data_IF_926800628666
#
_entry.id   IF_926800628666
#
_cell.length_a   1.000
_cell.length_b   1.000
_cell.length_c   1.000
_cell.angle_alpha   90.00
_cell.angle_beta   90.00
_cell.angle_gamma   90.00
#
_symmetry.space_group_name_H-M   'P 1'
#
loop_
_entity.id
_entity.type
_entity.pdbx_description
1 polymer ?
#
# COMPACT_ATOMS: atom_id res chain seq x y z
N UNK A 1 -26.72 -49.73 -69.03
CA UNK A 1 -25.89 -48.55 -69.55
C UNK A 1 -27.51 -46.98 -68.49
N UNK A 2 -28.58 -47.12 -68.96
CA UNK A 2 -29.59 -46.52 -68.35
C UNK A 2 -29.59 -46.44 -66.88
N UNK A 3 -29.09 -47.04 -66.34
CA UNK A 3 -29.32 -47.44 -64.24
C UNK A 3 -28.19 -46.98 -63.94
N UNK A 4 -26.93 -47.03 -64.55
CA UNK A 4 -25.70 -46.80 -64.81
C UNK A 4 -25.68 -44.96 -64.59
N UNK A 5 -26.05 -44.41 -65.61
CA UNK A 5 -25.75 -42.70 -66.55
C UNK A 5 -26.94 -42.28 -65.15
N UNK A 6 -27.65 -42.59 -64.60
CA UNK A 6 -28.86 -42.34 -63.95
C UNK A 6 -28.24 -42.14 -62.28
N UNK A 7 -27.19 -42.77 -62.18
CA UNK A 7 -26.75 -43.01 -60.95
C UNK A 7 -25.78 -41.90 -61.04
N UNK A 8 -24.36 -42.16 -61.66
CA UNK A 8 -23.53 -41.20 -62.09
C UNK A 8 -23.88 -39.41 -61.94
N UNK A 9 -25.43 -39.34 -62.94
CA UNK A 9 -25.87 -37.89 -62.45
C UNK A 9 -26.45 -37.93 -60.83
N UNK A 10 -26.89 -38.43 -60.35
CA UNK A 10 -27.44 -38.79 -59.20
C UNK A 10 -26.26 -38.59 -58.12
N UNK A 11 -25.00 -38.79 -58.38
CA UNK A 11 -23.98 -39.56 -57.46
C UNK A 11 -23.41 -37.47 -57.79
N UNK A 12 -23.27 -37.01 -59.00
CA UNK A 12 -22.58 -35.87 -59.17
C UNK A 12 -23.54 -34.75 -58.69
N UNK A 13 -24.73 -35.14 -58.82
CA UNK A 13 -25.68 -34.14 -57.94
C UNK A 13 -25.50 -34.15 -56.70
N UNK A 14 -25.28 -34.88 -55.95
CA UNK A 14 -24.77 -34.75 -54.23
C UNK A 14 -23.58 -34.00 -53.82
N UNK A 15 -22.53 -34.74 -54.94
CA UNK A 15 -20.88 -33.90 -54.95
C UNK A 15 -21.00 -32.45 -55.13
N UNK A 16 -22.00 -31.99 -55.65
CA UNK A 16 -22.48 -30.50 -56.27
C UNK A 16 -22.86 -29.72 -54.86
N UNK A 17 -23.75 -30.14 -54.14
CA UNK A 17 -24.45 -30.41 -53.27
C UNK A 17 -23.86 -29.60 -51.86
N UNK A 18 -22.81 -31.31 -51.80
CA UNK A 18 -22.11 -31.02 -50.90
C UNK A 18 -20.81 -29.71 -51.13
N UNK A 19 -20.36 -30.11 -52.20
CA UNK A 19 -19.39 -28.70 -52.44
C UNK A 19 -20.17 -27.38 -51.68
N UNK A 20 -20.69 -27.45 -52.68
CA UNK A 20 -21.66 -25.85 -51.62
C UNK A 20 -21.65 -25.77 -50.31
N UNK A 21 -22.74 -26.81 -49.76
CA UNK A 21 -22.31 -26.80 -48.19
C UNK A 21 -21.73 -26.71 -47.12
N UNK A 22 -19.71 -27.27 -47.58
CA UNK A 22 -19.06 -27.06 -46.74
C UNK A 22 -18.36 -25.90 -47.39
N UNK A 23 -18.52 -25.20 -48.99
CA UNK A 23 -17.86 -23.96 -48.30
C UNK A 23 -19.12 -23.13 -48.09
N UNK A 24 -20.19 -22.76 -48.23
CA UNK A 24 -20.88 -22.09 -47.30
C UNK A 24 -20.57 -22.13 -45.95
N UNK A 25 -21.20 -23.26 -45.51
CA UNK A 25 -20.21 -23.09 -43.57
C UNK A 25 -18.82 -22.99 -43.73
N UNK A 26 -18.24 -23.42 -44.30
CA UNK A 26 -16.47 -22.90 -44.24
C UNK A 26 -16.77 -20.85 -44.09
N UNK A 27 -17.16 -21.08 -45.57
CA UNK A 27 -17.27 -19.12 -45.10
C UNK A 27 -18.39 -18.65 -44.26
N UNK A 28 -19.28 -18.66 -43.84
CA UNK A 28 -20.06 -18.62 -42.37
C UNK A 28 -18.71 -18.95 -40.65
N UNK A 29 -18.43 -19.74 -40.97
CA UNK A 29 -17.27 -19.85 -39.89
C UNK A 29 -16.31 -18.64 -39.74
N UNK A 30 -15.51 -18.67 -41.01
CA UNK A 30 -14.65 -17.53 -41.42
C UNK A 30 -15.28 -15.97 -40.57
N UNK A 31 -16.12 -16.02 -41.42
CA UNK A 31 -16.79 -14.55 -40.76
C UNK A 31 -17.39 -13.98 -39.41
N UNK A 32 -17.99 -15.31 -38.92
CA UNK A 32 -18.23 -15.52 -37.22
C UNK A 32 -16.24 -14.86 -36.74
N UNK A 33 -15.75 -15.87 -37.04
CA UNK A 33 -13.94 -16.20 -36.54
C UNK A 33 -13.44 -14.54 -36.69
N UNK A 34 -13.70 -14.03 -37.83
CA UNK A 34 -13.34 -12.75 -38.33
C UNK A 34 -13.61 -11.20 -37.30
N UNK A 35 -15.13 -11.72 -36.90
CA UNK A 35 -15.96 -10.77 -36.49
C UNK A 35 -15.16 -10.72 -34.99
N UNK A 36 -15.06 -12.19 -34.31
CA UNK A 36 -14.57 -12.53 -33.01
C UNK A 36 -13.31 -11.58 -32.84
N UNK A 37 -12.10 -12.15 -33.80
CA UNK A 37 -11.00 -11.44 -34.29
C UNK A 37 -10.80 -9.61 -33.90
N UNK A 38 -11.96 -9.07 -34.74
CA UNK A 38 -12.26 -8.20 -34.20
C UNK A 38 -12.40 -7.06 -33.36
N UNK A 39 -13.50 -8.09 -32.40
CA UNK A 39 -13.76 -7.74 -31.11
C UNK A 39 -12.85 -7.78 -30.02
N UNK A 40 -11.80 -9.06 -29.90
CA UNK A 40 -10.80 -9.36 -29.33
C UNK A 40 -9.87 -8.13 -29.00
N UNK A 41 -9.55 -7.59 -30.91
CA UNK A 41 -8.77 -6.58 -31.02
C UNK A 41 -9.08 -5.30 -30.66
N UNK A 42 -10.47 -4.95 -30.56
CA UNK A 42 -11.04 -4.04 -29.89
C UNK A 42 -10.81 -4.11 -27.96
N UNK A 43 -11.29 -5.19 -27.75
CA UNK A 43 -11.15 -5.41 -26.28
C UNK A 43 -9.30 -4.88 -25.60
N UNK A 44 -8.65 -5.61 -26.75
CA UNK A 44 -7.18 -5.29 -25.99
C UNK A 44 -6.98 -3.86 -26.18
N UNK A 45 -7.50 -3.01 -27.49
CA UNK A 45 -7.17 -1.64 -27.13
C UNK A 45 -7.90 -0.83 -26.00
N UNK A 46 -9.04 -1.26 -25.51
CA UNK A 46 -9.53 -1.10 -24.44
C UNK A 46 -8.51 -0.81 -23.23
N UNK A 47 -8.18 -2.45 -22.59
CA UNK A 47 -7.20 -2.75 -21.80
C UNK A 47 -6.00 -1.67 -21.55
N UNK A 48 -5.38 -1.86 -22.98
CA UNK A 48 -4.21 -1.36 -22.96
C UNK A 48 -4.58 0.41 -21.84
N UNK A 49 -5.51 1.09 -23.00
CA UNK A 49 -6.65 2.17 -22.53
C UNK A 49 -6.20 2.63 -20.63
N UNK A 50 -6.80 1.44 -20.46
CA UNK A 50 -7.30 1.14 -18.83
C UNK A 50 -5.54 1.50 -18.13
N UNK A 51 -5.05 0.55 -18.67
CA UNK A 51 -3.29 0.45 -18.39
C UNK A 51 -2.79 1.66 -18.28
N UNK A 52 -2.92 2.29 -19.18
CA UNK A 52 -1.85 3.66 -19.74
C UNK A 52 -2.72 4.67 -18.90
N UNK A 53 -4.32 4.67 -18.02
CA UNK A 53 -4.21 5.60 -17.23
C UNK A 53 -4.24 5.15 -16.01
N UNK A 54 -4.13 4.27 -15.39
CA UNK A 54 -4.12 3.35 -14.05
C UNK A 54 -2.05 3.97 -13.96
N UNK A 55 -1.38 3.59 -14.77
CA UNK A 55 -0.30 4.09 -14.48
C UNK A 55 0.24 5.13 -13.76
N UNK A 56 -0.44 6.62 -14.79
CA UNK A 56 0.19 7.82 -14.33
C UNK A 56 -0.68 8.15 -12.81
N UNK A 57 -1.91 7.53 -12.65
CA UNK A 57 -2.54 8.27 -11.80
C UNK A 57 -2.03 7.27 -10.14
N UNK A 58 -1.78 6.27 -10.55
CA UNK A 58 -0.82 5.38 -9.67
C UNK A 58 1.23 6.53 -8.93
N UNK A 59 1.11 7.02 -10.18
CA UNK A 59 2.52 7.40 -10.16
C UNK A 59 2.41 9.07 -9.81
N UNK A 60 1.21 9.72 -9.81
CA UNK A 60 0.88 10.93 -9.28
C UNK A 60 0.49 10.32 -7.33
N UNK A 61 0.05 9.82 -6.89
CA UNK A 61 -0.38 9.37 -5.72
C UNK A 61 1.16 9.04 -5.26
N UNK A 62 2.04 8.33 -6.03
CA UNK A 62 3.59 8.09 -5.09
C UNK A 62 4.06 8.96 -5.58
N UNK A 63 3.76 10.11 -6.00
CA UNK A 63 4.68 11.54 -6.24
C UNK A 63 4.35 12.22 -4.57
N UNK A 64 2.98 12.15 -4.54
CA UNK A 64 2.24 12.55 -3.47
C UNK A 64 2.50 12.51 -2.07
N UNK A 65 2.85 10.97 -2.12
CA UNK A 65 3.16 10.18 -0.79
C UNK A 65 4.81 11.09 -0.43
N UNK A 66 5.55 10.52 -1.60
CA UNK A 66 6.80 11.29 -1.18
C UNK A 66 7.06 12.56 -1.06
N UNK A 67 6.27 13.67 -1.59
CA UNK A 67 6.04 15.24 -1.06
C UNK A 67 5.94 14.91 0.25
N UNK A 68 4.61 14.19 0.79
CA UNK A 68 4.16 14.46 2.52
C UNK A 68 5.30 14.03 3.66
N UNK A 69 6.00 12.77 3.07
CA UNK A 69 7.01 12.21 3.36
C UNK A 69 8.71 13.15 3.85
N UNK A 70 9.05 13.69 2.34
CA UNK A 70 9.78 14.94 2.56
C UNK A 70 9.36 15.98 3.29
N UNK A 71 7.98 16.34 3.26
CA UNK A 71 7.50 17.57 4.40
C UNK A 71 7.30 17.59 5.93
N UNK A 72 7.31 15.81 6.07
CA UNK A 72 7.06 15.07 7.71
C UNK A 72 8.88 14.94 7.80
N UNK A 73 9.95 14.93 6.94
CA UNK A 73 11.16 14.63 7.50
C UNK A 73 11.96 16.19 7.58
N UNK A 74 11.15 17.08 7.10
CA UNK A 74 12.23 18.52 7.12
C UNK A 74 11.08 19.25 8.41
N UNK A 75 10.02 19.18 8.49
CA UNK A 75 9.42 19.32 10.39
C UNK A 75 9.81 18.59 11.51
N UNK A 76 10.41 17.51 11.22
CA UNK A 76 10.75 16.54 12.44
C UNK A 76 12.11 17.08 12.91
N UNK A 77 12.85 17.71 11.59
CA UNK A 77 14.32 17.95 11.90
C UNK A 77 14.22 19.57 12.42
N UNK A 78 13.33 20.08 11.68
CA UNK A 78 12.92 21.51 12.23
C UNK A 78 12.87 21.50 13.97
N UNK A 79 11.71 20.38 14.23
CA UNK A 79 11.35 20.58 15.56
C UNK A 79 12.26 20.05 16.24
N UNK A 80 13.64 19.37 15.74
CA UNK A 80 14.60 18.35 16.69
C UNK A 80 15.55 20.65 17.00
N UNK A 81 15.76 20.90 15.97
CA UNK A 81 16.88 22.08 16.24
C UNK A 81 15.94 23.62 17.35
N UNK A 82 14.52 23.17 16.90
CA UNK A 82 13.68 24.36 17.96
C UNK A 82 13.63 24.17 19.26
N UNK A 83 13.68 22.25 19.57
CA UNK A 83 13.11 22.36 20.85
C UNK A 83 15.13 22.12 21.76
N UNK A 84 16.04 21.92 21.07
CA UNK A 84 17.52 21.56 21.74
C UNK A 84 17.61 23.60 21.70
N UNK A 85 17.40 24.19 20.67
CA UNK A 85 17.03 26.30 21.14
C UNK A 85 16.49 26.76 22.37
N UNK A 86 15.10 25.67 22.38
CA UNK A 86 14.19 26.08 23.44
C UNK A 86 14.54 25.89 25.22
N UNK A 87 15.59 24.48 24.74
CA UNK A 87 16.28 23.83 25.99
C UNK A 87 17.33 24.89 26.38
N UNK A 88 18.40 25.34 25.54
CA UNK A 88 19.11 26.24 25.72
C UNK A 88 18.38 27.34 26.16
N UNK A 89 17.73 27.87 25.81
CA UNK A 89 16.89 29.31 26.66
C UNK A 89 16.44 29.43 28.11
N UNK A 90 15.55 28.15 28.18
CA UNK A 90 15.40 27.78 29.28
C UNK A 90 15.90 27.85 30.64
N UNK A 91 17.78 27.21 30.33
CA UNK A 91 18.34 26.96 30.93
C UNK A 91 19.27 28.55 31.43
N UNK A 92 19.48 29.00 30.20
CA UNK A 92 19.59 30.64 30.97
C UNK A 92 18.79 31.17 31.59
N UNK A 93 17.38 31.08 31.64
CA UNK A 93 16.68 31.96 32.77
C UNK A 93 16.68 31.23 33.98
N UNK A 94 16.90 29.91 34.22
CA UNK A 94 17.32 29.39 35.72
C UNK A 94 18.61 29.40 35.75
N UNK A 95 19.63 29.70 35.29
CA UNK A 95 20.80 30.28 35.54
C UNK A 95 20.78 31.81 35.31
N UNK A 96 19.81 32.35 35.03
CA UNK A 96 19.35 34.24 35.47
C UNK A 96 18.91 33.98 36.98
N UNK A 97 17.85 33.35 37.17
CA UNK A 97 17.41 33.13 38.46
C UNK A 97 18.08 32.74 39.82
N UNK A 98 18.67 31.66 39.27
CA UNK A 98 19.59 31.20 40.30
C UNK A 98 20.78 32.21 40.65
N UNK A 99 21.20 33.33 39.60
CA UNK A 99 22.15 34.36 39.76
C UNK A 99 21.42 35.38 40.57
N UNK A 100 20.32 35.78 40.40
CA UNK A 100 19.53 36.30 41.24
C UNK A 100 18.79 36.05 42.54
N UNK A 101 18.92 34.97 42.78
CA UNK A 101 18.39 34.57 44.08
C UNK A 101 20.03 34.36 44.81
N UNK A 102 21.11 34.06 44.78
CA UNK A 102 23.04 33.94 45.57
C UNK A 102 23.01 35.40 45.72
N UNK A 103 22.61 36.61 44.36
CA UNK A 103 22.52 37.78 45.36
C UNK A 103 21.43 38.90 46.38
N UNK A 104 20.30 38.04 45.89
CA UNK A 104 19.24 38.78 47.25
C UNK A 104 19.45 37.76 48.59
N UNK A 105 20.00 36.88 48.29
CA UNK A 105 20.26 35.96 50.05
C UNK A 105 21.67 36.67 50.16
N UNK A 106 22.57 37.17 49.27
CA UNK A 106 23.82 38.15 50.11
C UNK A 106 23.58 39.01 50.42
N UNK A 107 22.30 39.99 49.39
CA UNK A 107 21.99 40.92 50.48
C UNK A 107 21.41 41.19 51.59
N UNK A 108 20.34 40.08 51.60
CA UNK A 108 19.57 39.99 52.87
C UNK A 108 20.82 39.43 54.47
N UNK A 109 21.97 38.89 53.89
CA UNK A 109 23.38 38.56 54.89
C UNK A 109 23.67 39.84 55.68
N UNK A 110 23.79 40.66 54.41
CA UNK A 110 24.51 41.79 54.93
C UNK A 110 23.63 42.95 55.30
N UNK A 111 22.60 43.47 54.85
CA UNK A 111 21.49 44.11 55.81
C UNK A 111 20.96 43.76 56.56
N UNK A 112 21.26 42.21 57.00
CA UNK A 112 20.15 41.60 57.98
C UNK A 112 21.65 41.62 59.25
N UNK A 113 22.98 41.42 59.20
CA UNK A 113 23.89 41.40 60.09
C UNK A 113 23.84 43.20 60.67
N UNK A 114 23.16 44.17 59.81
CA UNK A 114 23.18 45.83 60.48
C UNK A 114 22.06 45.28 61.93
N UNK A 115 21.20 44.48 61.96
CA UNK A 115 20.50 43.86 62.98
C UNK A 115 20.76 43.80 64.25
N UNK A 116 21.83 43.17 64.59
CA UNK A 116 22.81 42.71 65.87
C UNK A 116 23.10 43.00 66.67
N UNK A 117 23.83 44.42 65.91
CA UNK A 117 24.62 45.05 66.94
C UNK A 117 24.03 45.36 68.12
N UNK A 118 22.87 45.45 68.31
CA UNK A 118 21.49 46.34 68.68
C UNK A 118 21.38 45.16 70.46
N UNK A 119 21.91 43.83 70.23
CA UNK A 119 20.76 42.79 70.78
C UNK A 119 21.73 42.00 71.34
N UNK A 120 23.15 42.41 71.99
CA UNK A 120 23.85 41.80 73.17
C UNK A 120 23.87 42.10 74.53
N UNK A 121 22.34 42.88 75.11
CA UNK A 121 22.39 42.92 76.36
C UNK A 121 21.26 42.55 76.60
N UNK A 122 20.67 41.52 77.05
CA UNK A 122 19.93 40.76 78.03
C UNK A 122 20.05 39.22 78.12
N UNK A 123 20.00 38.52 79.08
CA UNK A 123 20.53 36.77 79.29
C UNK A 123 20.46 37.18 80.98
N UNK A 124 19.69 35.54 80.95
CA UNK A 124 19.55 34.66 82.33
C UNK A 124 18.28 35.59 82.87
N UNK A 125 17.49 34.92 83.67
CA UNK A 125 17.79 33.52 84.08
C UNK A 125 16.55 32.29 84.26
N UNK A 126 16.63 31.31 83.95
CA UNK A 126 16.08 30.27 85.12
C UNK A 126 14.43 29.69 84.64
N UNK A 127 14.33 28.73 84.53
CA UNK A 127 14.87 27.53 84.59
C UNK A 127 14.21 26.52 84.51
N UNK A 128 14.45 25.24 83.33
CA UNK A 128 14.24 24.10 83.02
C UNK A 128 12.55 23.86 82.73
N UNK A 129 12.00 22.27 82.48
CA UNK A 129 12.62 20.71 82.15
C UNK A 129 12.45 20.40 80.90
N UNK A 130 13.31 18.90 80.13
CA UNK A 130 13.12 18.35 78.99
C UNK A 130 13.79 17.90 78.48
N UNK A 131 14.81 16.93 78.65
CA UNK A 131 15.84 16.14 78.53
C UNK A 131 15.39 14.99 76.63
N UNK A 132 16.27 14.95 75.94
CA UNK A 132 17.66 14.06 75.83
C UNK A 132 17.09 12.13 76.12
N UNK A 133 17.25 11.31 75.44
CA UNK A 133 17.82 11.24 73.65
C UNK A 133 17.59 9.50 73.54
N UNK A 134 17.57 8.86 72.36
CA UNK A 134 18.62 9.23 70.95
C UNK A 134 19.59 8.48 70.76
N UNK A 135 19.57 8.04 69.55
CA UNK A 135 19.96 6.99 68.56
C UNK A 135 19.93 5.69 69.10
N UNK A 136 19.75 4.65 68.10
CA UNK A 136 20.06 3.12 68.10
C UNK A 136 19.33 2.19 67.15
N UNK A 137 20.17 1.29 67.07
CA UNK A 137 19.41 0.17 65.90
C UNK A 137 19.24 -0.89 66.08
N UNK A 138 18.37 -1.64 65.90
CA UNK A 138 18.37 -3.32 65.55
C UNK A 138 17.07 -3.71 65.42
N UNK A 139 17.15 -4.32 64.34
CA UNK A 139 16.34 -6.02 63.29
C UNK A 139 15.47 -6.75 64.36
N UNK A 140 14.60 -7.30 63.06
CA UNK A 140 14.05 -8.57 63.22
C UNK A 140 12.24 -8.67 64.36
N UNK A 141 11.42 -8.75 64.01
CA UNK A 141 11.15 -10.57 62.90
C UNK A 141 10.59 -9.95 61.92
N UNK A 142 9.36 -10.32 61.02
CA UNK A 142 8.72 -12.03 60.61
C UNK A 142 8.54 -12.08 59.25
N UNK A 143 7.78 -13.39 59.30
CA UNK A 143 6.78 -13.63 57.99
C UNK A 143 6.29 -12.88 57.26
N UNK A 144 5.82 -12.70 56.04
CA UNK A 144 5.73 -13.89 55.47
C UNK A 144 6.04 -14.04 54.06
N UNK A 145 6.27 -15.43 53.69
CA UNK A 145 7.29 -16.16 51.90
C UNK A 145 6.34 -15.45 50.70
N UNK A 146 6.93 -15.43 49.87
CA UNK A 146 7.75 -16.94 49.28
C UNK A 146 7.20 -17.48 48.53
N UNK A 147 7.16 -18.09 47.23
CA UNK A 147 8.61 -18.10 46.73
C UNK A 147 8.79 -18.03 45.11
N UNK A 148 9.15 -17.82 44.72
CA UNK A 148 9.66 -18.03 43.00
C UNK A 148 10.10 -18.86 42.48
N UNK A 149 10.51 -19.32 41.28
CA UNK A 149 11.23 -20.05 40.30
C UNK A 149 11.14 -21.60 39.84
N UNK A 150 11.18 -20.99 38.40
CA UNK A 150 11.55 -22.01 37.42
C UNK A 150 12.39 -23.81 37.74
N UNK A 151 12.11 -24.67 37.36
CA UNK A 151 12.43 -25.47 36.22
C UNK A 151 11.84 -26.46 35.55
N UNK A 152 11.39 -26.70 34.33
CA UNK A 152 11.25 -28.10 33.58
C UNK A 152 11.98 -28.95 33.50
N UNK A 153 11.78 -30.35 33.18
CA UNK A 153 11.29 -30.64 31.88
C UNK A 153 9.64 -32.07 31.36
N UNK A 154 9.78 -32.05 30.49
CA UNK A 154 9.23 -33.32 29.47
C UNK A 154 7.65 -33.61 29.47
N UNK A 155 7.06 -34.57 28.36
CA UNK A 155 7.78 -34.79 27.55
C UNK A 155 6.81 -35.90 26.64
N UNK A 156 7.09 -36.18 25.27
CA UNK A 156 6.43 -36.86 24.34
C UNK A 156 5.24 -36.41 23.76
N UNK A 157 4.63 -36.72 22.17
CA UNK A 157 4.91 -38.24 21.55
C UNK A 157 4.94 -37.71 20.38
N UNK A 158 5.18 -38.95 19.57
CA UNK A 158 5.01 -38.95 17.72
C UNK A 158 5.80 -38.43 16.31
N UNK A 159 6.27 -38.75 15.46
CA UNK A 159 6.24 -38.63 14.35
C UNK A 159 6.15 -39.74 13.32
N UNK A 160 6.75 -39.52 12.04
CA UNK A 160 7.88 -38.89 11.05
C UNK A 160 7.78 -39.50 9.55
N UNK A 161 7.68 -38.73 8.76
CA UNK A 161 8.15 -38.96 7.39
C UNK A 161 8.68 -37.86 6.25
N UNK A 162 10.00 -37.95 5.91
CA UNK A 162 10.28 -38.60 4.69
C UNK A 162 10.46 -37.52 3.56
N UNK A 163 11.15 -37.35 2.80
CA UNK A 163 11.29 -36.78 1.37
C UNK A 163 11.11 -35.66 1.10
N UNK A 164 11.29 -34.55 0.39
CA UNK A 164 13.20 -34.99 -0.59
C UNK A 164 13.15 -34.02 -2.06
N UNK A 165 14.36 -33.89 -2.59
CA UNK A 165 14.52 -33.27 -4.11
C UNK A 165 14.78 -32.12 -4.43
N UNK A 166 15.80 -31.61 -5.35
CA UNK A 166 15.88 -30.67 -5.58
C UNK A 166 14.86 -30.37 -6.95
N UNK A 167 14.48 -29.16 -7.60
CA UNK A 167 15.15 -29.06 -9.18
C UNK A 167 15.35 -27.36 -9.49
N UNK A 168 15.74 -26.84 -10.69
CA UNK A 168 16.14 -25.54 -10.96
C UNK A 168 15.64 -25.15 -12.45
N UNK A 169 15.53 -23.79 -12.56
CA UNK A 169 15.24 -23.27 -13.71
C UNK A 169 14.83 -21.84 -13.83
N UNK A 170 15.31 -21.19 -14.48
CA UNK A 170 15.54 -19.51 -14.40
C UNK A 170 14.90 -18.82 -15.14
N UNK A 171 14.24 -17.75 -14.82
CA UNK A 171 13.78 -16.77 -15.34
C UNK A 171 13.48 -15.43 -15.16
N UNK A 172 14.35 -14.63 -15.34
CA UNK A 172 14.57 -12.89 -15.27
C UNK A 172 13.41 -12.24 -14.73
N UNK A 173 14.03 -11.22 -13.22
CA UNK A 173 13.97 -10.41 -12.73
C UNK A 173 12.51 -9.98 -12.62
N UNK A 174 11.55 -9.90 -12.21
CA UNK A 174 11.55 -9.02 -10.90
C UNK A 174 11.77 -9.21 -9.56
N UNK A 175 12.52 -8.52 -9.19
CA UNK A 175 12.90 -8.49 -8.05
C UNK A 175 11.46 -8.39 -6.90
N UNK A 176 10.99 -9.14 -5.41
CA UNK A 176 10.49 -9.46 -5.02
C UNK A 176 10.61 -7.71 -4.22
N UNK A 177 9.61 -7.40 -4.17
CA UNK A 177 9.72 -5.68 -3.80
C UNK A 177 9.40 -5.64 -2.36
N UNK A 178 10.70 -5.59 -1.70
CA UNK A 178 10.71 -5.68 -0.26
C UNK A 178 10.00 -4.89 0.57
N UNK A 179 9.19 -5.30 0.91
CA UNK A 179 8.26 -4.88 1.66
C UNK A 179 9.14 -4.29 2.96
N UNK A 180 9.38 -3.20 2.73
CA UNK A 180 10.24 -2.60 3.37
C UNK A 180 9.43 -2.25 4.91
N UNK A 181 9.89 -3.18 5.94
CA UNK A 181 8.84 -2.63 7.03
C UNK A 181 8.99 -1.67 7.63
N UNK A 182 7.68 -1.11 7.89
CA UNK A 182 8.04 0.26 8.67
C UNK A 182 8.55 0.16 9.89
N UNK A 183 9.64 0.78 9.80
CA UNK A 183 11.01 0.53 10.66
C UNK A 183 10.76 0.45 12.39
N UNK A 184 10.30 -0.78 12.85
CA UNK A 184 9.53 -1.30 13.87
C UNK A 184 9.86 -0.37 15.22
N UNK A 185 8.79 0.56 15.68
CA UNK A 185 8.48 1.50 16.05
C UNK A 185 9.12 1.72 17.24
N UNK A 186 10.54 2.09 17.17
CA UNK A 186 11.47 2.58 17.86
C UNK A 186 10.83 2.61 19.95
N UNK A 187 11.20 1.14 20.26
CA UNK A 187 10.61 1.51 21.96
C UNK A 187 11.90 2.90 22.68
N UNK A 188 10.78 3.64 23.21
CA UNK A 188 11.56 5.27 23.68
C UNK A 188 11.70 6.18 22.42
N UNK A 189 11.13 6.79 21.99
CA UNK A 189 11.88 8.42 21.81
C UNK A 189 12.06 8.84 23.05
N UNK A 190 13.38 9.57 23.10
CA UNK A 190 14.13 9.83 24.70
C UNK A 190 12.68 10.74 25.32
N UNK A 191 12.46 9.97 26.42
CA UNK A 191 11.29 10.44 27.17
C UNK A 191 12.28 11.89 27.96
N UNK A 192 12.01 12.78 27.56
CA UNK A 192 12.47 13.95 27.98
C UNK A 192 11.41 13.88 29.34
N UNK A 193 11.94 13.52 30.59
CA UNK A 193 10.79 13.86 31.54
C UNK A 193 10.44 14.99 31.98
N UNK A 194 9.03 15.56 32.21
CA UNK A 194 8.38 16.57 31.83
C UNK A 194 9.38 17.31 32.78
N UNK A 195 10.08 18.53 32.90
CA UNK A 195 10.56 19.17 33.55
C UNK A 195 10.24 19.77 34.57
N UNK A 196 10.81 19.56 35.89
CA UNK A 196 9.69 20.08 37.01
C UNK A 196 9.79 20.93 37.28
N UNK A 197 8.50 21.25 37.13
CA UNK A 197 7.49 22.68 37.20
C UNK A 197 8.34 23.33 38.39
N UNK A 198 8.42 24.62 38.30
CA UNK A 198 8.97 25.46 39.00
C UNK A 198 8.56 25.90 40.31
N UNK A 199 9.53 25.03 41.72
CA UNK A 199 8.78 25.15 43.07
C UNK A 199 9.03 26.12 43.98
N UNK A 200 9.09 27.40 43.34
CA UNK A 200 8.69 28.27 43.73
C UNK A 200 7.34 28.58 43.81
N UNK A 201 6.55 27.77 44.94
CA UNK A 201 5.31 27.83 45.42
C UNK A 201 5.12 29.14 46.24
N UNK A 202 5.27 30.26 45.89
CA UNK A 202 4.35 32.14 46.84
C UNK A 202 3.56 32.86 45.77
N UNK A 203 2.46 32.88 46.67
CA UNK A 203 1.91 34.02 45.63
C UNK A 203 2.05 35.36 45.59
N UNK A 204 2.01 36.02 44.91
CA UNK A 204 2.17 37.90 44.76
C UNK A 204 1.83 38.38 46.61
N UNK A 205 2.47 39.06 47.15
CA UNK A 205 2.37 39.46 48.14
C UNK A 205 3.02 40.73 47.76
N UNK A 206 1.99 41.70 48.12
CA UNK A 206 2.32 43.29 47.78
C UNK A 206 3.46 43.52 48.60
N UNK A 207 4.78 44.34 48.61
CA UNK A 207 5.85 44.70 49.46
C UNK A 207 5.40 45.80 50.19
N UNK A 208 4.73 45.78 51.05
CA UNK A 208 4.56 47.13 51.74
C UNK A 208 5.73 47.34 52.49
N UNK A 209 6.64 48.34 51.93
CA UNK A 209 7.49 49.32 52.64
C UNK A 209 9.12 48.74 52.44
N UNK A 210 9.42 47.56 51.35
CA UNK A 210 10.90 47.53 51.10
C UNK A 210 11.77 48.49 50.24
N UNK A 211 11.82 49.19 50.46
CA UNK A 211 12.63 50.62 50.12
C UNK A 211 14.05 50.05 49.29
N UNK A 212 13.95 49.94 48.29
CA UNK A 212 15.15 49.87 47.68
C UNK A 212 15.47 48.89 46.73
N UNK A 213 16.75 48.37 46.60
CA UNK A 213 17.18 47.38 45.33
C UNK A 213 16.70 46.23 45.71
N UNK A 214 16.74 45.14 46.57
CA UNK A 214 16.00 44.51 47.21
C UNK A 214 14.80 43.99 46.73
N UNK A 215 14.10 45.09 45.98
CA UNK A 215 12.71 44.62 46.00
C UNK A 215 12.53 44.98 44.12
N UNK A 216 13.86 45.66 43.67
CA UNK A 216 13.72 45.91 42.19
C UNK A 216 14.37 44.29 41.42
N UNK A 217 15.44 43.42 42.94
CA UNK A 217 15.70 42.12 42.40
C UNK A 217 14.85 41.14 42.87
N UNK A 218 13.85 41.18 43.32
CA UNK A 218 12.66 40.26 43.45
C UNK A 218 11.75 39.85 42.23
N UNK A 219 11.69 41.34 42.17
CA UNK A 219 10.41 41.91 40.77
C UNK A 219 11.05 41.35 39.78
N UNK A 220 12.21 41.16 39.55
CA UNK A 220 12.93 40.65 38.88
C UNK A 220 13.01 39.37 38.76
N UNK A 221 13.15 38.45 39.59
CA UNK A 221 12.84 36.84 40.07
C UNK A 221 11.62 36.53 39.13
N UNK A 222 10.52 37.01 40.03
CA UNK A 222 9.32 36.61 39.37
C UNK A 222 8.80 37.22 37.90
N UNK A 223 9.40 38.16 37.25
CA UNK A 223 9.28 38.70 35.80
C UNK A 223 10.28 37.22 34.96
N UNK A 224 11.78 36.89 35.79
CA UNK A 224 11.82 35.56 34.72
C UNK A 224 11.40 33.89 35.45
N UNK A 225 10.61 34.01 36.48
CA UNK A 225 9.85 33.16 36.90
C UNK A 225 8.16 33.07 35.51
N UNK A 226 7.67 34.07 35.54
CA UNK A 226 6.76 34.36 34.55
C UNK A 226 7.01 34.02 32.97
N UNK A 227 8.30 34.20 32.81
CA UNK A 227 9.22 34.34 31.29
C UNK A 227 8.76 32.79 30.89
N UNK A 228 9.54 31.80 32.31
CA UNK A 228 9.63 30.97 31.96
C UNK A 228 8.43 30.18 32.07
N UNK A 229 7.45 30.19 32.48
CA UNK A 229 6.43 29.56 32.65
C UNK A 229 5.41 30.29 30.90
N UNK A 230 5.54 31.23 30.61
CA UNK A 230 4.71 31.63 29.42
C UNK A 230 5.69 30.44 28.13
N UNK A 231 6.93 30.77 28.43
CA UNK A 231 7.76 29.50 27.86
C UNK A 231 7.18 28.24 27.68
N UNK A 232 7.20 28.08 28.53
CA UNK A 232 6.78 26.36 28.64
C UNK A 232 5.33 26.03 27.89
N UNK A 233 4.52 26.81 28.29
CA UNK A 233 2.92 27.30 27.78
C UNK A 233 3.15 26.77 26.38
N UNK A 234 3.63 27.29 26.36
CA UNK A 234 3.66 27.97 24.56
C UNK A 234 4.35 27.22 23.82
N UNK A 235 5.50 26.22 24.36
CA UNK A 235 6.01 25.02 23.68
C UNK A 235 5.33 23.56 24.55
N UNK A 236 4.45 23.32 24.70
CA UNK A 236 3.42 22.20 24.93
C UNK A 236 1.97 23.00 23.92
N UNK A 237 1.86 23.97 23.85
CA UNK A 237 0.71 24.33 22.61
C UNK A 237 1.11 24.01 21.27
N UNK A 238 2.93 24.29 20.98
CA UNK A 238 3.58 23.96 19.98
C UNK A 238 3.79 22.47 19.45
N UNK A 239 3.82 21.25 20.64
CA UNK A 239 3.91 20.30 20.98
C UNK A 239 2.30 19.99 20.34
N UNK A 240 1.48 20.33 20.75
CA UNK A 240 -0.07 19.52 20.40
C UNK A 240 -0.50 20.05 18.92
N UNK A 241 -0.34 20.96 18.57
CA UNK A 241 -0.04 21.62 17.33
C UNK A 241 0.35 20.11 16.19
N UNK A 242 1.82 20.15 16.55
CA UNK A 242 2.56 19.83 15.61
C UNK A 242 2.11 17.93 15.85
N UNK A 243 1.60 17.49 17.33
CA UNK A 243 0.85 16.28 17.18
C UNK A 243 -0.16 16.15 16.15
N UNK A 244 -0.87 16.86 16.29
CA UNK A 244 -2.03 16.82 15.30
C UNK A 244 -1.80 16.82 13.64
N UNK A 245 -0.53 17.50 13.60
CA UNK A 245 -0.19 17.86 11.97
C UNK A 245 0.18 16.53 11.28
N UNK A 246 1.14 15.73 12.60
CA UNK A 246 1.74 14.53 11.90
C UNK A 246 0.28 13.76 11.74
N UNK A 247 -0.59 13.49 12.83
CA UNK A 247 -1.57 12.71 12.86
C UNK A 247 -2.25 13.02 11.52
N UNK A 248 -2.86 14.33 11.10
CA UNK A 248 -3.90 14.66 10.21
C UNK A 248 -2.69 14.12 8.57
N UNK A 249 -1.76 14.22 8.58
CA UNK A 249 -0.55 14.01 7.66
C UNK A 249 -0.21 12.42 7.36
N UNK A 250 -0.16 12.02 8.51
CA UNK A 250 -0.18 10.54 8.22
C UNK A 250 -1.34 9.33 7.83
N UNK A 251 -2.38 10.05 8.06
CA UNK A 251 -3.86 9.95 7.36
C UNK A 251 -4.00 10.08 6.52
N UNK A 252 -3.33 11.23 5.99
CA UNK A 252 -3.20 11.56 4.34
C UNK A 252 -2.42 10.31 3.24
N UNK A 253 -1.60 10.06 4.17
CA UNK A 253 -0.58 9.01 3.56
C UNK A 253 -1.49 7.18 3.92
N UNK A 254 -1.53 7.17 4.73
CA UNK A 254 -2.61 5.80 4.54
C UNK A 254 -3.60 5.44 3.64
N UNK A 255 -4.30 6.75 3.77
CA UNK A 255 -5.63 6.43 2.42
C UNK A 255 -4.82 6.63 0.95
N UNK A 256 -4.16 7.46 1.21
CA UNK A 256 -3.17 7.47 -0.45
C UNK A 256 -2.37 5.92 -0.70
N UNK A 257 -1.46 5.10 0.15
CA UNK A 257 -1.23 4.25 0.13
C UNK A 257 -2.50 2.99 0.12
N UNK A 258 -3.91 3.23 0.44
CA UNK A 258 -4.88 2.36 0.27
C UNK A 258 -5.47 2.77 -1.36
N UNK A 259 -5.58 4.07 -1.61
CA UNK A 259 -6.15 4.32 -3.36
C UNK A 259 -4.75 3.58 -4.46
N UNK A 260 -3.04 3.43 -3.89
CA UNK A 260 -2.17 3.01 -4.79
C UNK A 260 -2.57 1.35 -5.02
N UNK A 261 -3.07 0.79 -3.27
CA UNK A 261 -3.20 -0.56 -3.62
C UNK A 261 -4.65 -0.96 -4.33
N UNK A 262 -5.68 -0.02 -4.29
CA UNK A 262 -6.72 -0.32 -4.87
C UNK A 262 -6.88 -0.48 -6.73
N UNK A 263 -5.75 0.62 -6.96
CA UNK A 263 -5.23 0.94 -8.42
C UNK A 263 -4.60 -0.05 -9.29
N UNK A 264 -3.70 -0.70 -8.39
CA UNK A 264 -2.25 -1.35 -8.58
C UNK A 264 -2.98 -3.32 -8.37
N UNK A 265 -4.60 -2.98 -8.42
CA UNK A 265 -5.15 -4.47 -8.40
C UNK A 265 -5.80 -4.49 -9.69
N UNK A 266 -6.56 -3.15 -9.61
CA UNK A 266 -7.32 -2.89 -10.90
C UNK A 266 -5.89 -3.17 -11.94
N UNK A 267 -4.74 -2.57 -12.00
CA UNK A 267 -3.85 -2.93 -13.02
C UNK A 267 -3.37 -3.90 -13.25
N UNK A 268 -3.27 -4.58 -12.45
CA UNK A 268 -2.76 -6.00 -11.98
C UNK A 268 -4.06 -7.00 -12.88
N UNK A 269 -5.45 -6.66 -12.47
CA UNK A 269 -6.13 -7.61 -13.71
C UNK A 269 -6.49 -7.19 -14.86
N UNK A 270 -6.00 -5.69 -15.03
CA UNK A 270 -6.39 -5.64 -16.69
C UNK A 270 -5.33 -5.91 -17.34
N UNK A 271 -4.36 -6.47 -17.02
CA UNK A 271 -2.58 -7.11 -17.67
C UNK A 271 -3.03 -8.50 -17.63
N UNK A 272 -3.60 -9.30 -16.78
CA UNK A 272 -4.08 -10.23 -16.84
C UNK A 272 -5.21 -10.80 -17.76
N UNK A 273 -6.11 -9.95 -18.02
CA UNK A 273 -7.09 -9.96 -18.85
C UNK A 273 -6.89 -9.44 -20.31
N UNK A 274 -5.97 -8.57 -20.59
CA UNK A 274 -5.14 -8.21 -21.87
C UNK A 274 -4.36 -9.64 -22.15
N UNK A 275 -3.61 -10.45 -20.96
CA UNK A 275 -2.69 -11.51 -21.83
C UNK A 275 -3.57 -12.64 -22.40
N UNK A 276 -4.79 -12.67 -21.20
CA UNK A 276 -5.58 -14.09 -21.67
C UNK A 276 -6.65 -13.25 -22.79
N UNK A 277 -6.67 -11.69 -23.16
CA UNK A 277 -7.82 -11.52 -24.37
C UNK A 277 -6.43 -11.88 -25.83
N UNK A 278 -5.21 -11.73 -25.71
CA UNK A 278 -4.43 -11.52 -26.68
C UNK A 278 -3.79 -13.59 -26.93
N UNK A 279 -4.16 -14.23 -25.99
CA UNK A 279 -3.88 -15.28 -25.79
C UNK A 279 -4.49 -16.42 -27.25
N UNK A 280 -5.90 -15.96 -25.75
CA UNK A 280 -7.37 -16.02 -27.08
C UNK A 280 -7.41 -15.45 -28.53
N UNK A 281 -7.28 -14.07 -28.82
CA UNK A 281 -7.21 -14.01 -29.96
C UNK A 281 -6.07 -14.66 -31.28
N UNK A 282 -4.70 -14.83 -30.65
CA UNK A 282 -4.22 -16.16 -31.22
C UNK A 282 -4.27 -17.20 -31.83
N UNK A 283 -5.23 -17.81 -30.92
CA UNK A 283 -5.89 -19.19 -31.15
C UNK A 283 -7.04 -18.99 -31.97
N UNK A 284 -7.96 -17.94 -31.58
CA UNK A 284 -8.89 -17.60 -32.65
C UNK A 284 -8.21 -16.84 -34.34
N UNK A 285 -7.19 -16.74 -34.71
CA UNK A 285 -6.25 -16.54 -35.82
C UNK A 285 -5.71 -17.83 -36.30
N UNK A 286 -5.25 -18.50 -35.73
CA UNK A 286 -5.05 -20.08 -35.42
C UNK A 286 -5.87 -20.78 -36.19
N UNK A 287 -7.53 -20.51 -35.81
CA UNK A 287 -8.72 -21.52 -36.73
C UNK A 287 -9.04 -20.79 -37.71
N UNK A 288 -8.64 -18.98 -37.83
CA UNK A 288 -8.97 -18.48 -39.26
C UNK A 288 -8.09 -18.84 -40.42
N UNK A 289 -7.17 -19.20 -39.94
CA UNK A 289 -5.85 -19.78 -40.47
C UNK A 289 -6.02 -21.55 -41.24
N UNK A 290 -6.85 -22.11 -40.22
CA UNK A 290 -7.38 -23.27 -40.56
C UNK A 290 -8.45 -23.27 -41.75
N UNK A 291 -9.59 -22.33 -40.74
CA UNK A 291 -10.79 -22.93 -42.17
C UNK A 291 -10.09 -21.82 -43.82
N UNK A 292 -9.25 -20.85 -43.67
CA UNK A 292 -9.06 -20.68 -45.21
C UNK A 292 -8.19 -21.72 -46.19
N UNK A 293 -7.34 -22.65 -45.06
CA UNK A 293 -6.98 -23.65 -45.51
C UNK A 293 -7.51 -24.46 -46.16
N UNK A 294 -8.69 -24.86 -45.30
CA UNK A 294 -9.94 -26.01 -45.66
C UNK A 294 -10.29 -25.47 -47.28
N UNK A 295 -11.12 -24.01 -46.81
CA UNK A 295 -11.77 -23.33 -48.57
C UNK A 295 -10.64 -23.68 -49.56
N UNK A 296 -9.86 -23.19 -49.24
CA UNK A 296 -8.27 -23.51 -50.82
C UNK A 296 -8.72 -25.05 -51.06
N UNK A 297 -8.67 -25.92 -50.12
CA UNK A 297 -8.64 -27.43 -50.48
C UNK A 297 -10.07 -27.68 -51.09
N UNK A 298 -11.36 -27.15 -50.07
CA UNK A 298 -12.60 -27.08 -51.04
C UNK A 298 -12.76 -26.95 -52.63
N UNK A 299 -11.94 -25.30 -52.57
CA UNK A 299 -12.21 -24.79 -53.94
C UNK A 299 -11.30 -25.89 -55.05
N UNK A 300 -10.41 -26.33 -54.50
CA UNK A 300 -9.38 -27.29 -55.58
C UNK A 300 -9.94 -28.56 -55.68
N UNK A 301 -10.91 -28.70 -54.83
CA UNK A 301 -11.85 -29.81 -55.30
C UNK A 301 -12.85 -29.78 -56.33
N UNK A 302 -13.71 -28.85 -55.55
CA UNK A 302 -15.28 -28.34 -56.48
C UNK A 302 -14.96 -27.65 -57.21
N UNK A 303 -14.28 -26.27 -57.52
CA UNK A 303 -13.86 -25.48 -59.00
C UNK A 303 -14.53 -26.64 -60.27
N UNK A 304 -13.10 -27.54 -60.41
CA UNK A 304 -13.60 -28.24 -61.60
C UNK A 304 -14.89 -28.83 -61.64
N UNK A 305 -15.72 -29.12 -60.66
CA UNK A 305 -16.95 -29.93 -60.80
C UNK A 305 -17.96 -29.14 -61.05
N UNK A 306 -18.62 -28.07 -60.25
CA UNK A 306 -18.75 -26.73 -60.27
C UNK A 306 -18.85 -26.74 -61.64
N UNK A 307 -17.73 -26.01 -62.47
CA UNK A 307 -18.08 -25.09 -63.37
C UNK A 307 -18.08 -26.24 -64.90
N UNK A 308 -18.25 -27.57 -64.60
CA UNK A 308 -18.82 -28.59 -65.73
C UNK A 308 -20.14 -29.16 -65.77
N UNK A 309 -20.39 -29.13 -64.75
CA UNK A 309 -21.78 -30.16 -64.07
C UNK A 309 -22.94 -29.78 -64.85
N UNK A 310 -23.35 -28.39 -65.44
CA UNK A 310 -24.28 -28.48 -66.02
C UNK A 310 -24.26 -29.21 -67.31
N UNK A 311 -23.04 -29.05 -68.07
CA UNK A 311 -22.78 -29.42 -69.08
C UNK A 311 -23.04 -31.13 -69.02
N UNK A 312 -22.43 -31.43 -67.95
CA UNK A 312 -22.06 -32.77 -67.69
C UNK A 312 -23.53 -33.51 -67.52
N UNK A 313 -24.53 -32.82 -66.96
CA UNK A 313 -25.92 -32.93 -67.02
C UNK A 313 -26.62 -33.08 -68.56
N UNK A 314 -26.43 -32.02 -68.85
CA UNK A 314 -26.73 -32.44 -70.71
C UNK A 314 -26.16 -33.02 -71.15
N UNK A 315 -25.50 -33.66 -70.93
CA UNK A 315 -24.54 -34.38 -71.91
C UNK A 315 -25.59 -35.96 -71.37
N UNK A 316 -25.64 -35.78 -70.07
CA UNK A 316 -26.43 -37.18 -69.83
C UNK A 316 -27.62 -37.72 -70.09
N UNK A 317 -28.64 -36.22 -70.25
CA UNK A 317 -29.71 -36.10 -70.75
C UNK A 317 -29.33 -36.89 -72.09
N UNK A 318 -28.85 -35.68 -72.79
CA UNK A 318 -28.76 -36.62 -73.88
C UNK A 318 -28.10 -38.23 -74.59
N UNK A 319 -27.60 -38.43 -73.61
CA UNK A 319 -27.09 -39.97 -73.51
C UNK A 319 -28.18 -40.85 -72.95
N UNK A 320 -28.94 -40.52 -72.17
CA UNK A 320 -30.17 -41.05 -72.11
C UNK A 320 -31.13 -41.28 -72.70
N UNK A 321 -31.70 -40.20 -73.66
CA UNK A 321 -32.77 -40.20 -74.61
C UNK A 321 -31.88 -40.80 -76.04
N UNK A 322 -30.55 -40.69 -76.63
CA UNK A 322 -30.16 -41.37 -77.76
C UNK A 322 -30.47 -42.94 -77.06
N UNK A 323 -30.13 -43.47 -76.00
CA UNK A 323 -30.19 -45.02 -75.85
C UNK A 323 -31.97 -45.00 -75.60
N UNK A 324 -32.54 -43.89 -75.17
CA UNK A 324 -34.27 -44.13 -75.27
C UNK A 324 -34.99 -44.69 -76.50
N UNK A 325 -34.56 -43.68 -77.48
CA UNK A 325 -34.40 -44.42 -79.07
C UNK A 325 -34.18 -45.10 -79.46
N UNK A 326 -32.52 -45.21 -79.46
CA UNK A 326 -32.05 -46.33 -79.76
C UNK A 326 -32.75 -48.10 -79.50
N UNK A 327 -33.47 -47.65 -78.09
CA UNK A 327 -34.06 -48.69 -77.20
C UNK A 327 -35.71 -48.96 -78.27
N UNK A 328 -36.30 -47.54 -78.78
CA UNK A 328 -37.75 -47.66 -79.39
C UNK A 328 -37.35 -48.04 -80.92
N UNK A 329 -36.38 -47.57 -81.76
CA UNK A 329 -36.28 -48.48 -82.80
C UNK A 329 -35.79 -50.19 -82.72
N UNK A 330 -34.85 -50.22 -82.05
CA UNK A 330 -34.70 -52.03 -81.46
C UNK A 330 -35.86 -52.55 -81.40
N UNK A 331 -37.30 -52.16 -80.99
CA UNK A 331 -38.63 -53.03 -80.53
C UNK A 331 -39.38 -52.93 -81.68
N UNK A 332 -39.23 -52.21 -82.98
CA UNK A 332 -39.76 -52.11 -84.32
C UNK A 332 -40.69 -50.92 -83.62
N UNK A 333 -40.90 -50.13 -83.17
CA UNK A 333 -41.76 -49.44 -82.72
C UNK A 333 -40.90 -48.19 -83.68
N UNK A 334 -41.17 -47.85 -84.64
CA UNK A 334 -40.59 -46.27 -85.30
C UNK A 334 -40.77 -45.03 -84.27
N UNK A 335 -40.30 -44.59 -84.08
CA UNK A 335 -40.33 -43.34 -83.50
C UNK A 335 -40.39 -42.20 -84.71
N UNK A 336 -41.29 -41.63 -84.71
CA UNK A 336 -41.74 -40.38 -85.53
C UNK A 336 -41.07 -39.53 -85.39
#
# INVERSE_FOLDING_TARGET
RFRACRRMGALEARMKDTCVSEEAQAREQLERRTTEDSARTAAISRLNATINSLEPEISSLQAEIQGLNSSLSVLASKRIQESGSFQQTVQKERDRQAKLHRVIDALKRHYGSASVEGLSLLRHSSVRAGEKQGSGQKRATKTVSGNTSNLAPGGNFLGPSLGGSNLSGNSSNLAPINASQPPAPTPASPTVAPMPRSTFSRPLRAHEGSRGILGILIMLVHDSEALVESMLRAEDQARGANSADLTNAQRSIDEKDRQIIELNQKLTTAQQDLQQTETLKALCQQEIGQINTFLTIVASKCTVLLNNYDSNQEKRAAELDNLRDAKFYLKGMVTP
#
